data_IF_840087810061
#
_entry.id   IF_840087810061
#
_cell.length_a   1.000
_cell.length_b   1.000
_cell.length_c   1.000
_cell.angle_alpha   90.00
_cell.angle_beta   90.00
_cell.angle_gamma   90.00
#
_symmetry.space_group_name_H-M   'P 1'
#
loop_
_entity.id
_entity.type
_entity.pdbx_description
1 polymer ?
#
# COMPACT_ATOMS: atom_id res chain seq x y z
N UNK A 1 -6.26 1.60 -27.43
CA UNK A 1 -4.66 0.99 -27.96
C UNK A 1 -5.13 -0.10 -27.90
N UNK A 2 -4.14 -1.35 -28.80
CA UNK A 2 -4.10 -2.78 -28.44
C UNK A 2 -2.91 -2.84 -27.67
N UNK A 3 -2.94 -3.37 -26.36
CA UNK A 3 -1.70 -3.83 -25.76
C UNK A 3 -0.51 -3.84 -26.80
N UNK A 4 0.43 -3.69 -26.46
CA UNK A 4 1.78 -4.24 -27.19
C UNK A 4 2.07 -5.20 -26.59
N UNK A 5 3.04 -6.04 -26.88
CA UNK A 5 4.25 -7.09 -26.29
C UNK A 5 5.87 -7.25 -27.20
N UNK A 6 6.73 -7.22 -26.08
CA UNK A 6 8.18 -7.25 -26.36
C UNK A 6 8.42 -8.77 -26.48
N UNK A 7 9.04 -9.64 -27.43
CA UNK A 7 9.11 -11.18 -27.24
C UNK A 7 10.64 -11.13 -27.42
N UNK A 8 10.67 -12.51 -26.59
CA UNK A 8 12.13 -12.99 -26.74
C UNK A 8 12.38 -13.55 -28.09
N UNK A 9 13.94 -14.14 -28.70
CA UNK A 9 13.81 -14.84 -29.81
C UNK A 9 13.10 -15.94 -29.88
N UNK A 10 12.45 -16.74 -29.10
CA UNK A 10 11.45 -17.72 -29.10
C UNK A 10 10.03 -17.71 -29.20
N UNK A 11 9.80 -16.41 -28.84
CA UNK A 11 8.41 -15.46 -29.26
C UNK A 11 7.38 -15.42 -28.10
N UNK A 12 8.28 -15.90 -27.18
CA UNK A 12 7.60 -15.42 -25.26
C UNK A 12 7.71 -13.99 -25.23
N UNK A 13 6.87 -13.51 -24.54
CA UNK A 13 6.50 -12.11 -24.37
C UNK A 13 7.52 -11.96 -22.90
N UNK A 14 7.98 -10.74 -22.98
CA UNK A 14 8.79 -10.80 -21.86
C UNK A 14 8.82 -8.99 -21.14
N UNK A 15 7.78 -8.33 -22.11
CA UNK A 15 7.88 -7.10 -21.09
C UNK A 15 6.03 -6.85 -22.26
N UNK A 16 5.83 -6.05 -21.73
CA UNK A 16 4.55 -5.32 -22.29
C UNK A 16 4.95 -3.56 -22.37
N UNK A 17 4.32 -2.78 -23.36
CA UNK A 17 4.00 -1.52 -23.71
C UNK A 17 2.47 -1.00 -22.96
N UNK A 18 2.15 -0.14 -22.48
CA UNK A 18 1.49 -0.03 -21.41
C UNK A 18 1.56 1.77 -22.21
N UNK A 19 0.06 2.71 -22.79
CA UNK A 19 0.10 3.99 -21.94
C UNK A 19 0.84 4.85 -20.61
N UNK A 20 1.06 5.91 -20.27
CA UNK A 20 1.48 5.48 -18.98
C UNK A 20 0.55 6.41 -17.88
N UNK A 21 -0.73 6.64 -18.44
CA UNK A 21 -1.90 6.91 -17.71
C UNK A 21 -2.16 5.70 -17.13
N UNK A 22 -1.98 4.51 -18.00
CA UNK A 22 -2.78 3.22 -17.49
C UNK A 22 -1.86 2.19 -16.59
N UNK A 23 -0.79 2.79 -16.85
CA UNK A 23 0.26 2.37 -15.50
C UNK A 23 0.94 2.89 -14.69
N UNK A 24 0.14 4.57 -14.65
CA UNK A 24 0.38 5.22 -13.16
C UNK A 24 -1.52 5.03 -12.65
N UNK A 25 -2.72 4.35 -13.06
CA UNK A 25 -3.45 4.28 -12.63
C UNK A 25 -3.66 2.89 -11.57
N UNK A 26 -2.87 1.89 -12.27
CA UNK A 26 -2.52 0.46 -11.86
C UNK A 26 -1.23 0.55 -10.98
N UNK A 27 -0.71 1.46 -10.73
CA UNK A 27 0.60 1.85 -9.78
C UNK A 27 -0.87 2.49 -8.09
N UNK A 28 -1.27 3.26 -8.47
CA UNK A 28 -2.68 3.97 -7.77
C UNK A 28 -3.42 2.66 -7.22
N UNK A 29 -4.28 1.72 -7.79
CA UNK A 29 -4.80 0.93 -7.46
C UNK A 29 -4.00 0.01 -6.50
N UNK A 30 -2.72 -0.32 -6.79
CA UNK A 30 -2.02 -1.39 -5.75
C UNK A 30 -1.90 -0.83 -4.18
N UNK A 31 -1.51 0.76 -4.58
CA UNK A 31 -1.10 1.18 -3.08
C UNK A 31 -2.56 1.09 -2.20
N UNK A 32 -3.76 1.73 -3.08
CA UNK A 32 -4.90 1.19 -2.54
C UNK A 32 -4.85 0.04 -1.75
N UNK A 33 -4.75 -0.78 -2.24
CA UNK A 33 -4.96 -2.33 -2.59
C UNK A 33 -3.98 -2.93 -0.93
N UNK A 34 -2.45 -2.11 -0.87
CA UNK A 34 -1.44 -1.94 0.10
C UNK A 34 -2.14 -1.05 1.40
N UNK A 35 -2.83 -0.50 1.75
CA UNK A 35 -3.85 0.09 2.47
C UNK A 35 -4.18 -0.76 3.34
N UNK A 36 -5.38 -1.74 2.43
CA UNK A 36 -6.81 -2.51 2.77
C UNK A 36 -5.80 -3.93 3.20
N UNK A 37 -5.01 -4.40 3.14
CA UNK A 37 -4.56 -5.04 3.56
C UNK A 37 -3.60 -5.19 4.82
N UNK A 38 -2.86 -4.01 4.78
CA UNK A 38 -2.56 -3.25 6.48
C UNK A 38 -3.24 -3.42 7.47
N UNK A 39 -4.76 -2.43 6.71
CA UNK A 39 -5.72 -2.47 7.66
C UNK A 39 -5.90 -4.07 8.07
N UNK A 40 -6.43 -5.10 7.45
CA UNK A 40 -6.85 -6.27 7.82
C UNK A 40 -6.04 -6.87 8.68
N UNK A 41 -4.35 -6.92 8.32
CA UNK A 41 -3.59 -7.01 9.22
C UNK A 41 -3.61 -6.99 10.81
N UNK A 42 -3.61 -5.48 10.76
CA UNK A 42 -4.18 -4.12 11.94
C UNK A 42 -5.53 -5.42 12.42
N UNK A 43 -6.41 -5.35 11.87
CA UNK A 43 -7.72 -5.76 12.41
C UNK A 43 -7.85 -7.34 13.02
N UNK A 44 -6.62 -7.96 12.24
CA UNK A 44 -6.84 -9.70 12.22
C UNK A 44 -6.65 -10.01 13.81
N UNK A 45 -5.69 -9.48 14.27
CA UNK A 45 -4.91 -9.52 15.99
C UNK A 45 -6.01 -8.74 16.87
N UNK A 46 -6.27 -9.50 18.08
CA UNK A 46 -6.96 -9.13 19.11
C UNK A 46 -6.69 -7.08 19.42
N UNK A 47 -7.54 -6.85 19.45
CA UNK A 47 -6.94 -5.13 19.22
C UNK A 47 -7.62 -5.07 21.14
N UNK A 48 -6.84 -4.09 21.98
CA UNK A 48 -6.81 -3.56 23.10
C UNK A 48 -7.14 -1.41 22.87
N UNK A 49 -8.21 -1.44 23.36
CA UNK A 49 -8.62 0.17 23.70
C UNK A 49 -8.23 0.68 24.45
N UNK A 50 -8.05 1.59 24.48
CA UNK A 50 -7.33 2.86 25.17
C UNK A 50 -8.04 4.00 24.90
N UNK A 51 -8.78 5.09 26.07
CA UNK A 51 -8.99 5.98 25.67
C UNK A 51 -8.24 7.20 25.37
N UNK A 52 -8.15 7.53 24.13
CA UNK A 52 -7.31 8.63 23.50
C UNK A 52 -7.03 9.82 24.30
N UNK A 53 -7.59 10.31 25.67
CA UNK A 53 -7.08 11.02 26.60
C UNK A 53 -6.05 10.47 27.38
N UNK A 54 -6.05 9.32 27.62
CA UNK A 54 -4.88 8.15 28.16
C UNK A 54 -3.76 8.47 27.58
N UNK A 55 -3.79 8.12 26.19
CA UNK A 55 -2.93 7.59 25.35
C UNK A 55 -1.50 9.60 24.96
N UNK A 56 -2.83 10.44 25.06
CA UNK A 56 -2.08 11.69 24.64
C UNK A 56 -1.53 12.05 26.04
N UNK A 57 -1.93 11.88 27.17
CA UNK A 57 -1.16 12.22 28.27
C UNK A 57 0.06 11.46 28.41
N UNK A 58 -0.07 10.43 28.20
CA UNK A 58 1.38 9.20 27.69
C UNK A 58 1.73 10.09 26.86
N UNK A 59 2.05 10.53 26.09
CA UNK A 59 2.98 11.05 25.06
C UNK A 59 3.50 12.18 25.13
N UNK A 60 3.00 12.78 25.89
CA UNK A 60 3.46 14.73 25.76
C UNK A 60 3.82 14.00 27.48
N UNK A 61 4.05 13.43 28.35
CA UNK A 61 4.83 13.13 29.31
C UNK A 61 6.30 12.79 29.02
N UNK A 62 6.15 11.82 27.93
CA UNK A 62 7.17 11.11 27.43
C UNK A 62 8.04 11.96 26.59
N UNK A 63 7.80 13.05 26.06
CA UNK A 63 8.23 14.25 25.12
C UNK A 63 8.80 15.31 26.07
N UNK A 64 8.21 15.89 27.24
CA UNK A 64 8.75 16.59 28.61
C UNK A 64 10.13 16.03 29.13
N UNK A 65 10.09 14.28 29.20
CA UNK A 65 11.29 13.85 30.40
C UNK A 65 12.08 13.45 28.92
N UNK A 66 12.10 13.99 27.88
CA UNK A 66 13.24 13.59 27.03
C UNK A 66 13.97 15.12 26.77
#
# INVERSE_FOLDING_TARGET
MKTQFITDDHGKKVAVILPVKDFEKMMDELDELECIKAYDKAKARKQEFIPAADVFKAIEQKQKTA
#
